data_IF_444902122894
#
_entry.id   IF_444902122894
#
_cell.length_a   1.000
_cell.length_b   1.000
_cell.length_c   1.000
_cell.angle_alpha   90.00
_cell.angle_beta   90.00
_cell.angle_gamma   90.00
#
_symmetry.space_group_name_H-M   'P 1'
#
loop_
_entity.id
_entity.type
_entity.pdbx_description
1 polymer ?
#
# COMPACT_ATOMS: atom_id res chain seq x y z
N UNK A 1 3.88 32.40 34.24
CA UNK A 1 3.01 32.39 33.08
C UNK A 1 2.47 30.77 32.82
N UNK A 2 0.92 30.69 33.12
CA UNK A 2 0.95 29.34 32.60
C UNK A 2 0.53 28.96 31.32
N UNK A 3 0.59 27.39 30.44
CA UNK A 3 0.72 27.02 29.15
C UNK A 3 -0.17 27.28 28.55
N UNK A 4 -1.55 27.46 29.30
CA UNK A 4 -2.40 27.45 28.42
C UNK A 4 -2.94 28.92 28.58
N UNK A 5 -2.62 30.01 29.02
CA UNK A 5 -2.60 31.70 28.77
C UNK A 5 -1.94 31.34 26.94
N UNK A 6 -0.44 30.80 27.42
CA UNK A 6 0.56 30.92 26.16
C UNK A 6 -0.09 30.16 24.91
N UNK A 7 -1.27 29.00 25.36
CA UNK A 7 -1.77 28.42 23.83
C UNK A 7 -3.09 29.38 23.61
N UNK A 8 -3.61 29.78 24.04
CA UNK A 8 -4.90 31.11 24.10
C UNK A 8 -4.08 32.46 23.10
N UNK A 9 -3.19 32.95 23.83
CA UNK A 9 -2.40 33.89 22.75
C UNK A 9 -2.14 33.64 21.67
N UNK A 10 -1.45 32.57 21.56
CA UNK A 10 -1.21 31.73 19.95
C UNK A 10 -2.43 31.85 19.09
N UNK A 11 -3.10 30.92 19.44
CA UNK A 11 -4.70 31.19 19.11
C UNK A 11 -5.33 32.44 18.30
N UNK A 12 -5.34 33.08 19.31
CA UNK A 12 -5.68 34.51 19.02
C UNK A 12 -5.17 35.35 18.38
N UNK A 13 -3.59 35.15 17.77
CA UNK A 13 -2.64 36.40 16.91
C UNK A 13 -3.00 35.90 15.61
N UNK A 14 -3.47 34.54 14.46
CA UNK A 14 -3.50 34.67 13.46
C UNK A 14 -3.95 35.34 12.76
N UNK A 15 -3.72 35.64 11.79
CA UNK A 15 -4.25 36.25 10.49
C UNK A 15 -5.79 36.03 10.26
N UNK A 16 -7.31 37.20 10.40
CA UNK A 16 -8.20 36.45 10.16
C UNK A 16 -8.57 35.60 9.42
N UNK A 17 -8.82 34.76 9.28
CA UNK A 17 -9.35 33.99 8.53
C UNK A 17 -10.21 34.59 7.45
N UNK A 18 -10.06 34.68 6.19
CA UNK A 18 -10.99 34.63 5.03
C UNK A 18 -11.78 34.04 5.09
N UNK A 19 -13.21 34.83 4.86
CA UNK A 19 -14.47 34.00 4.68
C UNK A 19 -14.42 32.90 3.70
N UNK A 20 -14.94 31.94 4.21
CA UNK A 20 -15.50 30.80 3.29
C UNK A 20 -15.77 30.83 1.79
N UNK A 21 -16.21 31.89 2.04
CA UNK A 21 -17.12 32.30 0.46
C UNK A 21 -16.00 32.96 -0.59
N UNK A 22 -15.23 33.74 0.22
CA UNK A 22 -13.40 33.73 -0.73
C UNK A 22 -12.69 32.75 -1.34
N UNK A 23 -12.48 32.14 0.06
CA UNK A 23 -12.15 30.85 -0.49
C UNK A 23 -12.33 29.57 -1.36
N UNK A 24 -13.29 30.00 -1.59
CA UNK A 24 -14.30 29.23 -2.84
C UNK A 24 -14.18 30.08 -3.90
N UNK A 25 -14.13 31.21 -4.03
CA UNK A 25 -14.34 31.79 -5.02
C UNK A 25 -12.78 32.26 -5.41
N UNK A 26 -11.86 31.92 -4.62
CA UNK A 26 -10.31 31.68 -5.18
C UNK A 26 -9.68 30.83 -6.14
N UNK A 27 -10.42 29.43 -5.37
CA UNK A 27 -10.16 28.16 -5.58
C UNK A 27 -10.68 27.65 -7.26
N UNK A 28 -12.23 28.13 -7.46
CA UNK A 28 -12.89 28.29 -8.90
C UNK A 28 -12.34 29.01 -9.80
N UNK A 29 -11.77 30.60 -9.42
CA UNK A 29 -10.65 30.87 -10.47
C UNK A 29 -9.22 30.38 -10.52
N UNK A 30 -8.65 29.69 -9.63
CA UNK A 30 -7.63 28.50 -10.13
C UNK A 30 -7.96 27.59 -11.82
N UNK A 31 -9.07 26.69 -10.49
CA UNK A 31 -9.45 25.44 -11.91
C UNK A 31 -9.66 25.96 -13.39
N UNK A 32 -10.48 27.31 -12.81
CA UNK A 32 -10.76 27.92 -14.60
C UNK A 32 -9.39 28.33 -15.54
N UNK A 33 -8.90 28.87 -14.93
CA UNK A 33 -7.27 29.38 -15.53
C UNK A 33 -6.36 28.06 -16.03
N UNK A 34 -6.41 26.66 -15.32
CA UNK A 34 -6.05 25.60 -16.07
C UNK A 34 -6.39 24.99 -17.68
N UNK A 35 -8.09 25.43 -17.23
CA UNK A 35 -8.75 24.61 -18.26
C UNK A 35 -9.01 24.97 -20.13
N UNK A 36 -8.43 26.66 -19.50
CA UNK A 36 -8.05 27.58 -20.56
C UNK A 36 -6.79 27.03 -21.46
N UNK A 37 -5.83 27.04 -20.72
CA UNK A 37 -4.29 26.53 -20.66
C UNK A 37 -3.98 25.22 -21.45
N UNK A 38 -5.42 24.40 -21.72
CA UNK A 38 -5.10 22.91 -21.90
C UNK A 38 -5.15 23.14 -23.84
N UNK A 39 -6.03 23.87 -24.02
CA UNK A 39 -6.25 23.81 -25.55
C UNK A 39 -5.62 24.21 -26.64
N UNK A 40 -4.33 24.33 -26.31
CA UNK A 40 -3.13 25.03 -26.97
C UNK A 40 -2.04 24.47 -27.34
N UNK A 41 -2.29 22.96 -27.85
CA UNK A 41 -1.20 22.17 -27.81
C UNK A 41 -1.23 20.62 -27.96
N UNK A 42 -1.92 20.74 -29.71
CA UNK A 42 -2.02 19.91 -30.65
C UNK A 42 -1.30 20.33 -32.27
N UNK A 43 0.37 19.99 -32.16
CA UNK A 43 0.69 20.15 -33.96
C UNK A 43 1.37 18.88 -33.74
N UNK A 44 1.34 18.39 -35.02
CA UNK A 44 1.70 16.93 -35.77
C UNK A 44 3.13 16.78 -35.15
N UNK A 45 3.40 15.63 -35.20
CA UNK A 45 4.83 15.12 -35.85
C UNK A 45 4.62 13.78 -36.26
N UNK A 46 3.92 13.68 -37.52
CA UNK A 46 3.54 12.48 -38.37
C UNK A 46 5.28 12.51 -39.06
N UNK A 47 5.87 10.98 -38.45
CA UNK A 47 7.04 10.68 -38.43
C UNK A 47 7.25 9.24 -38.93
N UNK A 48 7.27 8.81 -40.23
CA UNK A 48 7.37 7.49 -40.82
C UNK A 48 8.37 6.78 -40.09
N UNK A 49 8.02 5.51 -39.48
CA UNK A 49 8.99 4.71 -39.51
C UNK A 49 8.26 3.15 -39.05
N UNK A 50 8.82 2.88 -40.51
CA UNK A 50 8.32 1.25 -41.05
C UNK A 50 8.50 -0.39 -40.56
N UNK A 51 7.65 -0.49 -40.28
CA UNK A 51 7.54 -2.34 -39.88
C UNK A 51 8.68 -3.24 -40.63
N UNK A 52 9.96 -3.54 -39.36
CA UNK A 52 10.40 -4.39 -39.90
C UNK A 52 10.29 -5.48 -38.75
N UNK A 53 9.31 -6.75 -38.73
CA UNK A 53 9.32 -7.43 -38.28
C UNK A 53 9.63 -8.74 -39.08
N UNK A 54 11.57 -8.83 -38.94
CA UNK A 54 12.18 -9.96 -39.43
C UNK A 54 11.23 -11.42 -39.26
N UNK A 55 10.86 -11.83 -39.73
CA UNK A 55 10.28 -13.36 -39.83
C UNK A 55 11.66 -14.28 -39.56
N UNK A 56 11.62 -14.42 -38.18
CA UNK A 56 12.74 -15.64 -37.37
C UNK A 56 12.51 -17.23 -38.11
N UNK A 57 13.59 -17.74 -38.67
CA UNK A 57 13.02 -19.33 -38.93
C UNK A 57 12.60 -20.31 -37.79
N UNK A 58 11.78 -20.77 -37.72
CA UNK A 58 11.39 -22.18 -36.73
C UNK A 58 12.39 -23.01 -37.49
N UNK A 59 13.12 -22.82 -36.55
CA UNK A 59 14.06 -24.35 -36.33
C UNK A 59 13.06 -25.53 -35.64
N UNK A 60 13.09 -26.70 -36.17
CA UNK A 60 12.72 -27.94 -35.92
C UNK A 60 13.39 -28.09 -34.26
N UNK A 61 12.50 -27.69 -32.73
CA UNK A 61 13.14 -28.51 -31.41
C UNK A 61 13.67 -29.58 -31.97
N UNK A 62 15.36 -29.53 -31.34
CA UNK A 62 15.73 -30.80 -31.17
C UNK A 62 15.67 -31.27 -30.02
N UNK A 63 15.10 -32.53 -30.20
CA UNK A 63 14.47 -32.99 -28.24
C UNK A 63 15.89 -33.64 -27.41
N UNK A 64 16.62 -32.73 -27.20
CA UNK A 64 18.33 -33.48 -26.66
C UNK A 64 17.87 -34.13 -25.06
N UNK A 65 17.43 -35.55 -25.47
CA UNK A 65 17.55 -36.46 -23.95
C UNK A 65 18.67 -36.17 -23.27
N UNK A 66 18.52 -35.52 -22.18
CA UNK A 66 19.27 -35.32 -21.39
C UNK A 66 19.75 -36.55 -20.75
N UNK A 67 20.78 -37.24 -20.94
CA UNK A 67 21.59 -38.04 -20.46
C UNK A 67 22.10 -37.95 -19.00
N UNK A 68 21.41 -38.33 -18.06
CA UNK A 68 21.94 -38.25 -16.90
C UNK A 68 21.07 -37.93 -15.51
N UNK A 69 20.35 -37.89 -14.57
CA UNK A 69 19.71 -37.23 -13.74
C UNK A 69 21.27 -36.99 -12.33
N UNK A 70 21.19 -36.05 -12.24
CA UNK A 70 22.36 -35.60 -11.97
C UNK A 70 22.22 -35.94 -10.23
N UNK A 71 22.98 -36.94 -9.76
CA UNK A 71 22.87 -37.51 -8.70
C UNK A 71 22.53 -36.67 -7.78
N UNK A 72 21.51 -36.50 -6.56
CA UNK A 72 21.03 -35.19 -5.75
C UNK A 72 22.70 -34.82 -4.70
N UNK A 73 22.86 -33.66 -5.36
CA UNK A 73 24.14 -32.57 -4.42
C UNK A 73 23.32 -32.84 -2.99
N UNK A 74 24.16 -33.31 -2.05
CA UNK A 74 23.71 -32.98 -0.47
C UNK A 74 23.72 -31.44 -0.52
N UNK A 75 22.43 -30.94 0.05
CA UNK A 75 22.24 -30.16 0.58
C UNK A 75 23.21 -29.41 1.30
N UNK A 76 24.26 -28.41 1.45
CA UNK A 76 25.01 -28.44 2.48
C UNK A 76 24.39 -28.06 3.91
N UNK A 77 24.67 -28.43 5.05
CA UNK A 77 24.08 -28.43 6.12
C UNK A 77 23.56 -26.93 6.35
N UNK A 78 22.49 -26.48 6.51
CA UNK A 78 21.70 -25.58 7.18
C UNK A 78 22.28 -25.57 8.14
N UNK A 79 23.21 -24.20 8.82
CA UNK A 79 23.85 -23.81 9.85
C UNK A 79 22.93 -22.97 10.57
N UNK A 80 22.44 -23.73 11.70
CA UNK A 80 21.13 -23.16 12.08
C UNK A 80 22.11 -21.71 12.92
N UNK A 81 21.23 -20.80 12.69
CA UNK A 81 22.40 -19.46 13.17
C UNK A 81 22.99 -18.51 12.09
N UNK A 82 22.91 -18.52 11.50
CA UNK A 82 23.43 -18.05 9.72
C UNK A 82 22.47 -17.14 9.14
N UNK A 83 22.01 -16.46 9.16
CA UNK A 83 21.01 -15.29 8.77
C UNK A 83 21.21 -15.44 7.17
N UNK A 84 20.48 -15.62 6.22
CA UNK A 84 20.25 -15.99 5.19
C UNK A 84 20.32 -13.86 4.59
N UNK A 85 21.32 -13.27 3.96
CA UNK A 85 20.82 -12.01 3.44
C UNK A 85 20.27 -12.34 2.25
N UNK A 86 19.28 -11.51 1.97
CA UNK A 86 18.89 -11.19 0.99
C UNK A 86 19.79 -10.86 -0.32
N UNK A 87 20.72 -9.70 -0.35
CA UNK A 87 21.73 -9.57 -1.36
C UNK A 87 22.98 -8.91 -0.20
N UNK A 88 23.94 -8.59 -0.83
CA UNK A 88 25.28 -8.36 -0.37
C UNK A 88 25.17 -6.85 0.46
N UNK A 89 24.25 -5.84 -0.32
CA UNK A 89 24.09 -4.57 -0.18
C UNK A 89 22.30 -4.45 0.79
N UNK A 90 21.89 -5.62 1.51
CA UNK A 90 20.93 -5.74 2.05
C UNK A 90 21.53 -4.96 3.54
N UNK A 91 20.53 -3.67 4.25
CA UNK A 91 21.06 -3.79 5.52
C UNK A 91 20.52 -4.10 6.77
N UNK A 92 19.22 -4.82 6.25
CA UNK A 92 18.87 -5.48 7.27
C UNK A 92 18.12 -7.30 6.80
N UNK A 93 18.41 -8.65 7.48
CA UNK A 93 17.77 -9.46 7.22
C UNK A 93 16.67 -10.27 8.42
N UNK A 94 15.90 -11.05 7.80
CA UNK A 94 14.55 -11.56 8.15
C UNK A 94 14.64 -13.05 8.44
N UNK A 95 14.97 -13.92 9.44
CA UNK A 95 14.59 -15.06 9.42
C UNK A 95 13.49 -15.99 9.33
N UNK A 96 13.29 -17.08 9.28
CA UNK A 96 12.02 -18.24 9.22
C UNK A 96 11.35 -17.64 10.70
N UNK A 97 11.84 -17.42 11.75
CA UNK A 97 10.91 -17.00 12.93
C UNK A 97 10.42 -15.64 12.61
N UNK A 98 10.78 -14.60 12.41
CA UNK A 98 10.57 -13.23 11.85
C UNK A 98 11.62 -12.39 12.82
N UNK A 99 12.74 -13.29 13.24
CA UNK A 99 13.59 -12.00 13.84
C UNK A 99 14.83 -11.11 13.06
N UNK A 100 15.23 -9.67 13.62
CA UNK A 100 15.44 -8.93 12.35
C UNK A 100 16.92 -8.90 12.85
N UNK A 101 17.85 -9.22 11.52
CA UNK A 101 19.36 -8.48 11.95
C UNK A 101 19.92 -7.58 11.18
N UNK A 102 20.24 -6.61 11.78
CA UNK A 102 21.08 -5.80 10.81
C UNK A 102 22.72 -5.66 10.78
N UNK A 103 22.76 -4.92 9.44
CA UNK A 103 24.21 -4.68 9.55
C UNK A 103 24.63 -4.13 10.49
N UNK A 104 26.15 -3.65 10.96
CA UNK A 104 26.86 -3.01 11.80
C UNK A 104 26.18 -1.58 11.23
N UNK A 105 26.22 0.00 12.12
CA UNK A 105 26.51 1.24 11.86
C UNK A 105 24.68 1.18 10.68
N UNK A 106 23.62 0.44 11.23
CA UNK A 106 22.76 0.78 10.80
C UNK A 106 21.82 0.90 12.10
N UNK A 107 20.67 1.82 12.15
CA UNK A 107 20.02 2.35 12.79
C UNK A 107 18.46 2.40 12.05
N UNK A 108 17.62 1.79 12.98
CA UNK A 108 16.27 1.86 12.72
C UNK A 108 15.58 3.22 13.21
N UNK A 109 15.00 3.87 12.60
CA UNK A 109 14.34 5.11 13.16
C UNK A 109 12.56 4.54 13.32
N UNK A 110 12.48 3.34 12.62
CA UNK A 110 10.77 3.49 12.76
C UNK A 110 10.74 1.59 12.00
N UNK A 111 9.55 1.12 12.45
CA UNK A 111 9.38 -0.55 12.13
C UNK A 111 7.62 -0.69 11.93
N UNK A 112 7.44 -1.84 11.65
CA UNK A 112 6.16 -2.02 11.27
C UNK A 112 6.26 -3.87 10.99
N UNK A 113 6.11 -4.64 11.81
CA UNK A 113 5.96 -6.07 11.55
C UNK A 113 4.77 -6.33 11.44
N UNK A 114 4.63 -7.59 11.02
CA UNK A 114 3.51 -8.55 10.32
C UNK A 114 2.89 -7.56 9.14
N UNK A 115 3.33 -6.67 8.19
CA UNK A 115 3.18 -6.20 7.03
C UNK A 115 2.55 -6.81 6.03
N UNK A 116 3.01 -8.34 5.69
CA UNK A 116 2.59 -9.36 4.83
C UNK A 116 1.33 -10.81 5.80
N UNK A 117 0.64 -10.40 6.20
CA UNK A 117 -0.20 -10.90 6.84
C UNK A 117 -0.07 -12.44 6.55
N UNK A 118 0.22 -13.47 7.55
CA UNK A 118 0.39 -14.46 7.85
C UNK A 118 1.90 -15.63 7.71
N UNK A 119 3.13 -14.35 6.48
CA UNK A 119 4.11 -14.58 6.87
C UNK A 119 4.99 -14.08 7.22
N UNK A 120 6.22 -14.33 7.98
CA UNK A 120 7.25 -13.53 9.00
C UNK A 120 7.63 -12.36 7.96
N UNK A 121 7.29 -11.48 8.80
CA UNK A 121 7.50 -9.76 7.54
C UNK A 121 7.93 -8.51 8.23
N UNK A 122 8.64 -7.67 7.66
CA UNK A 122 8.82 -6.33 8.55
C UNK A 122 8.76 -5.33 7.54
N UNK A 123 8.59 -4.41 7.94
CA UNK A 123 8.85 -3.48 6.98
C UNK A 123 9.71 -2.27 8.02
N UNK A 124 10.63 -1.10 7.63
CA UNK A 124 11.47 -1.03 8.41
C UNK A 124 12.23 0.24 7.85
N UNK A 125 12.29 1.57 8.95
CA UNK A 125 13.10 2.99 8.11
C UNK A 125 14.71 2.78 8.73
N UNK A 126 15.09 2.72 7.65
CA UNK A 126 16.92 2.62 8.10
C UNK A 126 17.41 3.76 7.77
N UNK A 127 18.89 4.31 8.84
CA UNK A 127 19.70 5.25 8.24
C UNK A 127 20.69 4.48 8.63
N UNK A 128 21.92 4.67 7.52
CA UNK A 128 23.43 4.22 7.87
C UNK A 128 24.57 5.13 7.06
N UNK A 129 25.26 5.68 7.59
CA UNK A 129 25.91 6.75 6.90
C UNK A 129 25.27 7.90 6.18
N UNK A 130 24.22 8.29 6.88
CA UNK A 130 23.83 9.55 6.23
C UNK A 130 22.94 9.18 4.59
N UNK A 131 22.59 7.61 4.49
CA UNK A 131 21.93 7.21 3.36
C UNK A 131 20.69 6.91 4.28
N UNK A 132 19.19 6.87 3.85
CA UNK A 132 17.97 6.98 4.24
C UNK A 132 16.95 6.25 3.19
N UNK A 133 16.61 5.24 4.21
CA UNK A 133 16.23 3.37 2.82
C UNK A 133 14.82 2.97 4.19
N UNK A 134 14.18 2.99 3.27
CA UNK A 134 12.83 1.68 3.61
C UNK A 134 13.27 0.98 3.15
N UNK A 135 13.10 -0.46 3.75
CA UNK A 135 12.81 -1.59 3.26
C UNK A 135 11.93 -2.53 4.09
N UNK A 136 11.48 -3.40 2.97
CA UNK A 136 10.23 -4.44 3.27
C UNK A 136 10.91 -5.61 3.31
N UNK A 137 11.03 -6.53 4.35
CA UNK A 137 11.61 -7.80 4.06
C UNK A 137 10.64 -8.79 4.47
N UNK A 138 10.35 -9.88 3.87
CA UNK A 138 9.35 -10.80 3.86
C UNK A 138 9.97 -12.33 4.00
N UNK A 139 9.48 -13.55 4.25
CA UNK A 139 9.86 -14.64 4.50
C UNK A 139 9.21 -15.83 3.20
N UNK A 140 8.92 -16.17 2.25
CA UNK A 140 8.09 -16.36 1.50
C UNK A 140 7.71 -17.94 2.18
N UNK A 141 6.42 -18.54 1.99
CA UNK A 141 6.33 -20.16 2.11
C UNK A 141 7.47 -21.61 1.90
N UNK A 142 8.33 -21.09 0.96
CA UNK A 142 9.45 -22.30 0.86
C UNK A 142 10.66 -21.53 1.62
N UNK A 143 10.54 -20.93 2.55
CA UNK A 143 11.57 -20.26 3.73
C UNK A 143 12.69 -19.37 2.81
N UNK A 144 12.41 -18.97 1.40
CA UNK A 144 13.03 -17.69 0.57
C UNK A 144 12.70 -16.35 1.56
N UNK A 145 14.18 -15.80 2.05
CA UNK A 145 14.00 -13.91 2.41
C UNK A 145 14.16 -13.48 1.03
N UNK A 146 13.06 -12.28 0.97
CA UNK A 146 12.40 -11.36 -0.26
C UNK A 146 12.75 -10.06 0.48
N UNK A 147 13.27 -9.27 -0.30
CA UNK A 147 13.18 -7.41 -0.17
C UNK A 147 12.68 -6.71 -1.14
N UNK A 148 12.23 -5.58 -0.44
CA UNK A 148 12.11 -4.22 -1.23
C UNK A 148 12.48 -3.14 -0.54
N UNK A 149 13.48 -2.50 -1.55
CA UNK A 149 14.76 -1.33 -1.33
C UNK A 149 14.29 -0.10 -1.66
N UNK A 150 14.32 0.83 -1.16
CA UNK A 150 13.61 2.19 -1.80
C UNK A 150 14.57 3.33 -1.23
N UNK A 151 14.77 4.23 -1.41
CA UNK A 151 15.20 5.39 -0.77
C UNK A 151 14.12 6.01 -0.21
N UNK A 152 14.18 6.40 1.41
CA UNK A 152 13.31 7.14 2.19
C UNK A 152 12.59 8.34 1.24
N UNK A 153 11.38 8.16 1.32
CA UNK A 153 10.52 9.55 0.78
C UNK A 153 9.67 9.27 1.02
N UNK A 154 8.66 10.63 2.09
CA UNK A 154 7.60 10.37 2.47
C UNK A 154 7.88 9.74 4.12
N UNK A 155 6.52 8.73 4.34
CA UNK A 155 6.01 8.29 5.25
C UNK A 155 6.37 6.66 5.11
N UNK A 156 6.92 6.00 6.60
CA UNK A 156 7.17 4.64 6.13
C UNK A 156 5.83 3.94 6.16
N UNK A 157 4.99 4.27 6.50
CA UNK A 157 3.63 3.36 5.90
C UNK A 157 2.92 3.81 4.64
N UNK A 158 3.26 5.06 3.94
CA UNK A 158 3.18 4.85 2.42
C UNK A 158 4.02 4.04 1.99
N UNK A 159 4.98 3.63 1.98
CA UNK A 159 5.88 2.95 1.53
C UNK A 159 5.07 1.17 1.80
N UNK A 160 4.87 1.29 2.57
CA UNK A 160 4.09 -0.29 2.97
C UNK A 160 2.67 -0.26 2.37
N UNK A 161 2.55 1.01 2.40
CA UNK A 161 1.22 0.55 1.51
C UNK A 161 1.12 0.10 0.03
N UNK A 162 2.24 0.77 -0.85
CA UNK A 162 2.63 1.07 -2.05
C UNK A 162 3.14 -0.08 -2.56
N UNK A 163 4.17 -0.71 -1.35
CA UNK A 163 4.67 -2.29 -1.67
C UNK A 163 3.73 -3.38 -1.56
N UNK A 164 2.70 -3.73 -1.16
CA UNK A 164 1.94 -4.56 -0.93
C UNK A 164 1.12 -4.95 -1.74
N UNK A 165 1.11 -4.29 -2.70
CA UNK A 165 0.73 -5.09 -4.32
C UNK A 165 1.78 -5.59 -5.14
N UNK A 166 3.03 -5.89 -4.13
CA UNK A 166 3.70 -6.27 -4.95
C UNK A 166 3.93 -8.00 -4.03
N UNK A 167 3.89 -7.61 -3.04
CA UNK A 167 4.08 -9.11 -1.97
C UNK A 167 3.02 -10.45 -2.34
N UNK A 168 1.94 -9.97 -2.06
CA UNK A 168 1.01 -11.12 -2.64
C UNK A 168 -0.35 -10.52 -4.05
N UNK A 169 -0.16 -10.33 -5.11
CA UNK A 169 -0.58 -10.41 -6.23
C UNK A 169 -1.59 -9.75 -6.30
N UNK A 170 -1.48 -8.36 -5.30
CA UNK A 170 -2.95 -7.77 -5.36
C UNK A 170 -4.01 -8.69 -3.97
N UNK A 171 -3.42 -7.90 -3.01
CA UNK A 171 -4.49 -7.53 -1.59
C UNK A 171 -5.94 -6.95 -2.37
N UNK A 172 -6.65 -6.83 -2.35
CA UNK A 172 -8.08 -6.19 -1.99
C UNK A 172 -7.96 -5.14 -0.88
N UNK A 173 -7.05 -4.39 -1.19
CA UNK A 173 -7.18 -2.83 -0.46
C UNK A 173 -8.13 -2.07 -1.06
N UNK A 174 -9.01 -1.28 0.12
CA UNK A 174 -10.38 -0.61 -0.31
C UNK A 174 -9.04 0.78 -0.50
N UNK A 175 -8.74 1.41 -1.54
CA UNK A 175 -7.84 2.35 -1.82
C UNK A 175 -9.07 3.61 -1.76
N UNK A 176 -9.98 4.05 -1.15
CA UNK A 176 -10.48 5.45 -1.65
C UNK A 176 -10.08 6.54 -2.68
N UNK A 177 -10.28 7.20 -3.28
CA UNK A 177 -10.01 8.14 -3.99
C UNK A 177 -11.00 9.25 -3.38
N UNK A 178 -10.85 9.44 -2.09
CA UNK A 178 -11.37 10.92 -1.10
C UNK A 178 -10.28 11.87 -1.37
N UNK A 179 -10.38 13.37 -1.94
CA UNK A 179 -9.63 14.52 -2.31
C UNK A 179 -8.80 14.58 -0.94
N UNK A 180 -7.65 15.55 -1.48
CA UNK A 180 -6.30 16.01 -0.39
C UNK A 180 -5.50 14.36 0.01
N UNK A 181 -4.80 14.02 -1.28
CA UNK A 181 -3.66 12.41 -1.25
C UNK A 181 -3.26 12.28 0.44
N UNK A 182 -3.75 11.33 0.65
CA UNK A 182 -2.94 10.09 1.42
C UNK A 182 -3.60 8.75 1.40
N UNK A 183 -3.25 8.25 -0.01
CA UNK A 183 -4.41 6.87 0.29
C UNK A 183 -3.28 6.16 1.49
N UNK A 184 -3.81 5.95 2.69
CA UNK A 184 -4.13 5.05 3.27
C UNK A 184 -5.05 3.99 3.57
N UNK A 185 -4.50 2.69 3.14
CA UNK A 185 -5.70 1.38 3.36
C UNK A 185 -5.44 1.35 4.82
N UNK A 186 -6.27 1.84 5.14
CA UNK A 186 -6.82 1.74 6.73
C UNK A 186 -7.36 0.41 7.32
N UNK A 187 -7.74 -0.52 6.32
CA UNK A 187 -8.14 -1.85 6.66
C UNK A 187 -7.77 -2.80 5.14
N UNK A 188 -7.12 -4.05 5.77
CA UNK A 188 -7.46 -4.78 4.39
C UNK A 188 -8.24 -6.06 4.75
N UNK A 189 -8.63 -7.51 3.92
CA UNK A 189 -9.32 -8.21 4.44
C UNK A 189 -8.49 -9.67 3.51
N UNK A 190 -7.95 -10.66 4.02
CA UNK A 190 -7.44 -11.76 3.61
C UNK A 190 -7.66 -12.70 4.78
N UNK A 191 -7.87 -14.24 4.08
CA UNK A 191 -7.97 -15.32 4.91
C UNK A 191 -9.49 -15.38 5.73
N UNK A 192 -10.52 -14.63 5.38
CA UNK A 192 -11.56 -14.05 5.94
C UNK A 192 -11.57 -13.60 6.85
N UNK A 193 -10.63 -12.42 7.38
CA UNK A 193 -10.08 -11.87 8.72
C UNK A 193 -10.07 -10.35 8.01
N UNK A 194 -10.26 -9.23 9.13
CA UNK A 194 -10.13 -8.01 8.53
C UNK A 194 -8.94 -7.54 9.78
N UNK A 195 -7.98 -7.31 8.88
CA UNK A 195 -6.77 -6.30 9.51
C UNK A 195 -6.23 -4.89 9.26
N UNK A 196 -5.95 -4.37 10.54
CA UNK A 196 -6.04 -2.69 10.10
C UNK A 196 -4.59 -2.04 10.40
N UNK A 197 -4.70 -1.01 9.95
CA UNK A 197 -2.99 -0.53 10.25
C UNK A 197 -2.76 -0.28 11.61
N UNK A 198 -1.83 0.37 12.30
CA UNK A 198 -1.70 0.68 14.03
C UNK A 198 -2.27 2.11 14.32
N UNK A 199 -3.20 2.12 15.01
CA UNK A 199 -3.76 2.78 15.44
C UNK A 199 -5.12 3.43 14.83
N UNK A 200 -5.51 2.66 13.93
CA UNK A 200 -6.93 2.34 13.13
C UNK A 200 -7.70 1.51 14.14
N UNK A 201 -8.79 1.26 14.31
CA UNK A 201 -9.61 0.69 15.33
C UNK A 201 -10.87 0.17 14.63
N UNK A 202 -11.23 -1.36 14.35
CA UNK A 202 -12.89 -1.65 13.85
C UNK A 202 -13.64 -1.22 14.93
N UNK A 203 -14.76 -0.69 14.34
CA UNK A 203 -15.53 0.10 15.60
C UNK A 203 -16.50 -1.03 15.23
N UNK A 204 -16.90 -1.25 14.04
CA UNK A 204 -18.44 -2.06 13.65
C UNK A 204 -17.59 -2.94 11.65
N UNK A 205 -18.26 -3.87 12.41
CA UNK A 205 -18.27 -4.99 11.08
C UNK A 205 -19.57 -5.48 10.61
N UNK A 206 -19.97 -5.27 9.67
CA UNK A 206 -21.05 -6.06 8.84
C UNK A 206 -20.93 -7.33 7.76
N UNK A 207 -20.91 -8.25 8.20
CA UNK A 207 -20.62 -9.68 7.21
C UNK A 207 -21.81 -9.12 5.86
N UNK A 208 -21.27 -10.11 4.76
CA UNK A 208 -22.36 -9.88 3.70
C UNK A 208 -23.06 -8.60 3.48
N UNK A 209 -22.44 -7.45 3.53
CA UNK A 209 -23.21 -6.36 3.58
C UNK A 209 -24.10 -6.04 1.92
N UNK A 210 -23.85 -6.51 1.02
CA UNK A 210 -24.53 -6.65 -0.18
C UNK A 210 -24.97 -8.08 -0.81
N UNK A 211 -25.71 -8.76 -0.44
CA UNK A 211 -26.45 -10.16 -0.54
C UNK A 211 -25.54 -10.12 -2.42
N UNK A 212 -24.66 -11.51 -2.17
CA UNK A 212 -24.34 -12.08 -3.44
C UNK A 212 -23.46 -10.89 -4.57
N UNK A 213 -22.97 -9.90 -3.87
CA UNK A 213 -21.85 -8.74 -4.36
C UNK A 213 -20.48 -9.62 -5.19
N UNK A 214 -20.22 -10.56 -3.81
CA UNK A 214 -18.70 -11.36 -4.15
C UNK A 214 -18.92 -12.68 -4.35
N UNK A 215 -20.05 -13.14 -4.95
CA UNK A 215 -20.43 -14.63 -5.28
C UNK A 215 -20.56 -15.97 -3.57
N UNK A 216 -19.21 -16.68 -3.50
CA UNK A 216 -19.37 -17.15 -2.53
C UNK A 216 -17.78 -16.86 -1.37
N UNK A 217 -17.45 -15.64 -1.66
CA UNK A 217 -16.15 -14.93 -1.24
C UNK A 217 -16.79 -14.35 0.06
N UNK A 218 -16.04 -14.20 1.09
CA UNK A 218 -16.23 -13.27 2.10
C UNK A 218 -16.24 -11.94 2.13
N UNK A 219 -17.30 -11.02 2.78
CA UNK A 219 -17.06 -9.72 2.45
C UNK A 219 -17.60 -9.46 3.86
N UNK A 220 -16.92 -7.90 3.69
CA UNK A 220 -17.78 -7.15 4.96
C UNK A 220 -17.81 -5.48 4.46
N UNK A 221 -18.49 -4.74 5.09
CA UNK A 221 -18.50 -3.52 5.67
C UNK A 221 -18.34 -3.14 6.96
N UNK A 222 -17.28 -2.28 6.69
CA UNK A 222 -16.61 -1.91 7.99
C UNK A 222 -16.94 -0.22 8.21
N UNK A 223 -17.02 -0.33 9.82
CA UNK A 223 -16.13 1.36 10.27
C UNK A 223 -15.59 1.43 10.97
N UNK A 224 -14.40 2.21 10.50
CA UNK A 224 -12.63 2.43 11.34
C UNK A 224 -12.55 4.01 11.84
N UNK A 225 -12.15 3.66 12.60
CA UNK A 225 -11.85 5.08 13.62
C UNK A 225 -10.29 5.07 13.16
N UNK A 226 -9.88 5.64 13.06
CA UNK A 226 -8.42 6.20 12.98
C UNK A 226 -8.09 8.14 12.78
N UNK A 227 -7.37 8.31 14.03
CA UNK A 227 -6.84 9.61 14.18
C UNK A 227 -8.11 10.32 14.70
N UNK A 228 -9.44 9.74 14.82
CA UNK A 228 -10.46 10.67 15.48
C UNK A 228 -11.45 10.97 14.52
N UNK A 229 -11.08 10.67 13.29
CA UNK A 229 -11.92 10.34 12.01
C UNK A 229 -12.37 9.30 12.17
N UNK A 230 -13.78 9.08 11.06
CA UNK A 230 -14.27 8.11 11.10
C UNK A 230 -14.66 7.54 9.73
N UNK A 231 -14.36 6.20 9.12
CA UNK A 231 -14.09 5.82 7.77
C UNK A 231 -15.04 4.64 7.49
N UNK A 232 -15.48 5.12 6.17
CA UNK A 232 -16.23 3.63 5.79
C UNK A 232 -15.60 2.40 4.86
N UNK A 233 -15.78 1.35 5.04
CA UNK A 233 -14.99 0.84 3.53
C UNK A 233 -16.09 -0.80 3.38
N UNK A 234 -16.07 -1.19 2.22
CA UNK A 234 -16.67 -2.03 2.03
C UNK A 234 -15.50 -3.11 0.87
N UNK A 235 -15.37 -4.45 1.42
CA UNK A 235 -14.36 -5.17 1.09
C UNK A 235 -14.82 -7.03 0.82
N UNK A 236 -14.11 -7.72 -0.09
CA UNK A 236 -13.98 -8.66 -0.06
C UNK A 236 -12.59 -9.10 -0.29
N UNK A 237 -12.55 -10.69 -0.03
CA UNK A 237 -11.48 -11.61 -0.24
C UNK A 237 -11.17 -12.20 -1.72
N UNK A 238 -12.23 -12.13 -2.51
CA UNK A 238 -12.09 -12.03 -3.94
C UNK A 238 -11.81 -10.66 -4.33
N UNK A 239 -11.27 -10.56 -5.93
CA UNK A 239 -11.37 -9.54 -6.39
C UNK A 239 -12.50 -8.98 -7.06
N UNK A 240 -13.29 -8.64 -6.74
CA UNK A 240 -15.11 -8.29 -7.01
C UNK A 240 -15.55 -6.60 -6.98
N UNK A 241 -14.14 -5.43 -6.39
CA UNK A 241 -13.79 -4.38 -5.78
C UNK A 241 -14.10 -4.08 -4.74
N UNK A 242 -14.47 -3.09 -4.44
CA UNK A 242 -14.45 -2.21 -3.00
C UNK A 242 -14.65 -0.86 -2.95
N UNK A 243 -15.24 -0.40 -2.21
CA UNK A 243 -15.62 1.14 -1.84
C UNK A 243 -14.91 1.38 -0.52
N UNK A 244 -14.03 2.85 -0.37
CA UNK A 244 -13.88 3.30 1.04
C UNK A 244 -13.98 4.81 0.71
N UNK A 245 -13.99 5.21 1.76
CA UNK A 245 -13.95 6.61 2.18
C UNK A 245 -14.12 7.38 3.27
N UNK A 246 -13.99 8.66 3.64
CA UNK A 246 -14.54 9.16 5.19
C UNK A 246 -15.86 8.95 5.31
N UNK A 247 -16.36 8.91 6.55
CA UNK A 247 -17.85 9.04 6.87
C UNK A 247 -18.16 10.47 7.03
N UNK A 248 -19.08 10.58 6.43
CA UNK A 248 -19.93 12.12 6.66
C UNK A 248 -20.69 11.78 8.06
N UNK A 249 -20.32 13.43 8.51
CA UNK A 249 -20.79 13.79 10.03
C UNK A 249 -22.44 12.93 10.31
N UNK A 250 -22.89 11.93 10.97
CA UNK A 250 -24.07 11.14 11.34
C UNK A 250 -24.68 10.30 9.86
N UNK A 251 -23.47 9.88 8.99
CA UNK A 251 -23.64 8.92 7.83
C UNK A 251 -23.22 7.76 8.81
N UNK A 252 -24.23 6.51 8.60
CA UNK A 252 -24.13 5.47 9.19
C UNK A 252 -23.77 3.93 8.37
N UNK A 253 -23.03 3.25 8.77
CA UNK A 253 -22.69 1.96 7.92
C UNK A 253 -23.45 1.69 7.07
N UNK A 254 -24.95 1.50 7.54
CA UNK A 254 -25.60 0.72 6.36
C UNK A 254 -26.18 2.00 5.20
N UNK A 255 -25.98 2.91 5.46
CA UNK A 255 -26.57 4.27 4.68
C UNK A 255 -24.92 4.41 3.34
N UNK A 256 -23.76 4.16 4.01
CA UNK A 256 -23.02 3.26 3.08
C UNK A 256 -23.21 1.96 2.25
N UNK A 257 -23.55 1.33 2.78
CA UNK A 257 -23.69 -0.08 2.48
C UNK A 257 -25.18 0.21 1.29
N UNK A 258 -26.17 0.58 1.30
CA UNK A 258 -27.26 1.25 0.64
C UNK A 258 -26.90 1.77 -0.48
N UNK A 259 -26.50 2.77 -0.62
CA UNK A 259 -25.07 3.73 -1.70
C UNK A 259 -23.79 2.71 -2.58
N UNK A 260 -23.72 1.72 -1.51
CA UNK A 260 -22.50 1.11 -2.41
C UNK A 260 -23.13 -0.03 -2.50
N UNK A 261 -24.01 -0.62 -2.58
CA UNK A 261 -25.27 -1.39 -2.99
C UNK A 261 -25.84 -1.11 -4.46
N UNK A 262 -26.11 0.11 -4.39
CA UNK A 262 -26.48 1.07 -5.88
C UNK A 262 -25.64 1.27 -7.06
N UNK A 263 -24.34 0.48 -6.43
CA UNK A 263 -23.31 1.18 -7.94
C UNK A 263 -22.70 -0.30 -7.85
N UNK A 264 -23.07 -1.61 -7.91
CA UNK A 264 -22.88 -2.54 -8.67
C UNK A 264 -23.87 -3.21 -9.18
N UNK A 265 -23.61 -4.04 -10.25
CA UNK A 265 -23.59 -4.16 -10.74
C UNK A 265 -24.96 -5.50 -11.04
#
# INVERSE_FOLDING_TARGET
>A
MDLKEHLDEIAHSGPEHLPVAERLATGRRAVRRRRVGAAAGLVAVVAVGGAAWSALPNEPATVVTAAGAPSPQPSPPSNPGRVAWPSQDSWAAIDGDGAVTLRPDVEVLGRFDDVAGGMPSVALDLQRGGEHRFVLLWVADNGVTSEIVEPASGALNEFVVRSQDVIDGGLPMAVGTGGDYASLPLVAYRNSSLYVVPGATIVRALPDPVPGWCGTWPSHAVEISYEGSRYFAALTEGNCGGSFGSAPAGQTLEEFVAAFASTQP
#
